data_IF_981055279818
#
_entry.id   IF_981055279818
#
_cell.length_a   1.000
_cell.length_b   1.000
_cell.length_c   1.000
_cell.angle_alpha   90.00
_cell.angle_beta   90.00
_cell.angle_gamma   90.00
#
_symmetry.space_group_name_H-M   'P 1'
#
loop_
_entity.id
_entity.type
_entity.pdbx_description
1 polymer ?
#
# COMPACT_ATOMS: atom_id res chain seq x y z
N UNK A 1 14.36 -29.90 14.01
CA UNK A 1 13.39 -29.24 13.31
C UNK A 1 13.04 -28.34 13.34
N UNK A 2 13.70 -27.64 12.02
CA UNK A 2 13.73 -25.87 11.61
C UNK A 2 12.20 -25.96 11.05
N UNK A 3 11.53 -25.15 11.68
CA UNK A 3 9.94 -24.85 11.51
C UNK A 3 10.53 -23.53 10.43
N UNK A 4 10.66 -23.80 9.19
CA UNK A 4 10.43 -23.42 7.89
C UNK A 4 9.06 -22.33 8.51
N UNK A 5 9.41 -21.55 8.75
CA UNK A 5 8.21 -19.98 8.82
C UNK A 5 7.69 -19.29 7.58
N UNK A 6 7.02 -19.50 7.07
CA UNK A 6 6.82 -18.92 5.69
C UNK A 6 7.40 -17.49 5.39
N UNK A 7 8.02 -16.75 4.21
CA UNK A 7 9.25 -15.63 4.45
C UNK A 7 8.42 -15.16 4.95
N UNK A 8 8.72 -14.53 6.56
CA UNK A 8 8.22 -13.50 7.07
C UNK A 8 8.30 -12.26 6.32
N UNK A 9 7.02 -11.18 5.81
CA UNK A 9 7.27 -9.92 6.06
C UNK A 9 7.61 -9.20 7.27
N UNK A 10 9.27 -8.51 6.94
CA UNK A 10 9.32 -7.87 8.16
C UNK A 10 8.42 -6.55 8.01
N UNK A 11 7.59 -6.89 8.87
CA UNK A 11 6.54 -5.16 9.16
C UNK A 11 6.05 -5.08 10.19
N UNK A 12 5.45 -3.70 10.79
CA UNK A 12 4.73 -3.89 11.71
C UNK A 12 2.75 -4.17 11.63
N UNK A 13 2.19 -4.72 12.23
CA UNK A 13 0.81 -4.88 12.58
C UNK A 13 0.37 -3.21 12.79
N UNK A 14 -0.74 -2.50 11.95
CA UNK A 14 -1.62 -1.27 12.32
C UNK A 14 -2.53 -1.37 12.21
N UNK A 15 -3.59 -0.93 13.10
CA UNK A 15 -4.55 -0.60 12.78
C UNK A 15 -5.25 0.63 12.38
N UNK A 16 -5.93 0.85 11.26
CA UNK A 16 -6.76 1.79 10.41
C UNK A 16 -8.03 2.12 10.43
N UNK A 17 -8.68 2.99 10.92
CA UNK A 17 -10.05 3.58 10.67
C UNK A 17 -10.19 4.38 9.29
N UNK A 18 -11.03 3.48 8.63
CA UNK A 18 -11.59 3.92 7.34
C UNK A 18 -12.89 3.61 7.19
N UNK A 19 -13.35 4.24 6.35
CA UNK A 19 -14.96 5.46 6.02
C UNK A 19 -15.17 3.56 5.73
N UNK A 20 -16.91 3.72 6.25
CA UNK A 20 -17.22 2.37 5.74
C UNK A 20 -17.89 2.16 4.17
N UNK A 21 -18.13 3.44 3.67
CA UNK A 21 -18.33 3.63 2.13
C UNK A 21 -16.75 3.04 1.35
N UNK A 22 -15.38 3.67 1.84
CA UNK A 22 -14.60 3.31 1.66
C UNK A 22 -13.89 1.82 1.46
N UNK A 23 -14.62 1.56 2.88
CA UNK A 23 -14.00 -0.21 2.49
C UNK A 23 -14.54 -1.42 1.47
N UNK A 24 -15.82 -0.59 2.05
CA UNK A 24 -16.84 -1.52 0.58
C UNK A 24 -16.44 -1.78 -0.41
N UNK A 25 -15.58 0.06 -1.14
CA UNK A 25 -15.51 -0.13 -2.65
C UNK A 25 -13.83 -1.00 -2.54
N UNK A 26 -13.08 -0.92 -1.34
CA UNK A 26 -12.12 -1.97 -1.43
C UNK A 26 -12.75 -3.59 -1.42
N UNK A 27 -13.28 -3.92 -0.50
CA UNK A 27 -13.78 -5.01 -0.52
C UNK A 27 -13.95 -5.78 -1.53
N UNK A 28 -15.14 -4.80 -2.57
CA UNK A 28 -15.59 -4.99 -4.41
C UNK A 28 -14.16 -4.71 -5.37
N UNK A 29 -13.03 -4.20 -5.13
CA UNK A 29 -11.91 -3.97 -5.85
C UNK A 29 -11.07 -5.15 -5.78
N UNK A 30 -10.88 -5.51 -4.54
CA UNK A 30 -9.22 -6.07 -4.22
C UNK A 30 -9.13 -7.58 -4.74
N UNK A 31 -10.24 -8.05 -5.21
CA UNK A 31 -10.80 -9.63 -5.83
C UNK A 31 -10.03 -9.50 -7.08
N UNK A 32 -10.97 -8.54 -7.63
CA UNK A 32 -10.48 -8.13 -9.25
C UNK A 32 -9.11 -7.45 -9.35
N UNK A 33 -8.77 -7.34 -8.75
CA UNK A 33 -7.10 -6.78 -8.48
C UNK A 33 -6.22 -7.88 -8.32
N UNK A 34 -7.05 -9.02 -8.42
CA UNK A 34 -5.91 -10.52 -8.72
C UNK A 34 -4.87 -10.41 -7.21
N UNK A 35 -5.24 -9.68 -5.95
CA UNK A 35 -4.72 -9.77 -4.74
C UNK A 35 -5.22 -10.76 -4.15
N UNK A 36 -4.03 -11.54 -3.07
CA UNK A 36 -4.92 -12.25 -2.62
C UNK A 36 -5.34 -12.48 -0.85
N UNK A 37 -5.36 -11.02 -0.47
CA UNK A 37 -6.36 -10.44 0.33
C UNK A 37 -6.60 -8.87 0.21
N UNK A 38 -7.56 -8.46 1.10
CA UNK A 38 -7.68 -6.92 1.18
C UNK A 38 -6.15 -6.36 1.58
N UNK A 39 -5.23 -6.86 2.49
CA UNK A 39 -4.26 -5.90 3.18
C UNK A 39 -3.44 -6.27 1.77
N UNK A 40 -3.15 -7.10 0.98
CA UNK A 40 -2.26 -7.03 -0.08
C UNK A 40 -2.51 -5.86 -1.09
N UNK A 41 -3.92 -5.78 -1.24
CA UNK A 41 -4.68 -4.70 -1.98
C UNK A 41 -4.40 -3.32 -1.16
N UNK A 42 -3.85 -2.92 -0.15
CA UNK A 42 -4.04 -2.03 0.46
C UNK A 42 -2.46 -1.38 0.18
N UNK A 43 -1.58 -2.52 0.48
CA UNK A 43 -0.25 -2.06 0.32
C UNK A 43 0.49 -1.90 -0.87
N UNK A 44 -0.39 -2.36 -1.59
CA UNK A 44 -0.18 -1.78 -3.28
C UNK A 44 -0.57 -0.88 -3.35
N UNK A 45 -2.05 -0.35 -3.22
CA UNK A 45 -2.09 1.25 -3.09
C UNK A 45 -1.47 2.24 -2.13
N UNK A 46 -0.73 2.17 -1.06
CA UNK A 46 -0.36 2.45 -0.11
C UNK A 46 0.91 2.91 -0.85
N UNK A 47 1.85 1.78 -1.36
CA UNK A 47 3.30 2.12 -1.75
C UNK A 47 3.03 2.61 -3.39
N UNK A 48 2.11 2.43 -4.61
CA UNK A 48 1.73 3.58 -5.49
C UNK A 48 1.90 4.82 -5.51
N UNK A 49 0.83 5.00 -4.05
CA UNK A 49 0.93 6.64 -3.44
C UNK A 49 2.38 6.77 -2.89
N UNK A 50 2.65 6.23 -2.30
CA UNK A 50 4.32 6.87 -1.70
C UNK A 50 5.34 7.13 -3.33
N UNK A 51 5.40 6.41 -3.89
CA UNK A 51 6.12 6.26 -5.02
C UNK A 51 5.44 7.96 -5.65
N UNK A 52 4.67 7.74 -6.10
CA UNK A 52 3.81 9.14 -7.11
C UNK A 52 3.94 10.25 -6.21
N UNK A 53 4.18 10.18 -4.45
CA UNK A 53 4.52 11.55 -3.58
C UNK A 53 5.73 11.74 -3.91
N UNK A 54 6.50 10.86 -3.68
CA UNK A 54 8.08 10.89 -3.87
C UNK A 54 8.71 11.30 -5.35
N UNK A 55 7.85 10.91 -6.33
CA UNK A 55 8.43 11.66 -8.13
C UNK A 55 8.14 12.98 -7.61
N UNK A 56 7.04 13.41 -7.27
CA UNK A 56 6.62 15.10 -7.13
C UNK A 56 7.49 15.72 -6.62
N UNK A 57 7.78 15.44 -5.23
CA UNK A 57 8.62 15.98 -4.30
C UNK A 57 10.35 16.21 -5.17
N UNK A 58 10.34 14.60 -6.00
CA UNK A 58 11.45 14.94 -6.92
C UNK A 58 12.14 16.20 -7.57
N UNK A 59 10.71 16.17 -8.79
CA UNK A 59 10.51 17.26 -9.14
C UNK A 59 10.39 18.72 -8.84
N UNK A 60 9.76 18.83 -7.94
CA UNK A 60 9.45 20.65 -6.83
C UNK A 60 10.89 20.84 -6.21
N UNK A 61 12.11 19.89 -6.23
CA UNK A 61 13.07 19.97 -5.61
C UNK A 61 14.20 20.65 -7.12
N UNK A 62 14.11 19.98 -8.10
CA UNK A 62 14.66 20.16 -9.67
C UNK A 62 13.98 21.52 -9.92
N UNK A 63 13.76 21.89 -9.59
CA UNK A 63 13.24 23.30 -10.29
C UNK A 63 14.08 23.88 -9.77
N UNK A 64 14.77 24.89 -10.62
CA UNK A 64 15.68 26.07 -10.11
C UNK A 64 14.90 27.50 -9.78
N UNK A 65 15.36 27.60 -8.66
CA UNK A 65 14.56 29.47 -8.29
C UNK A 65 15.53 30.10 -9.42
N UNK A 66 14.88 30.45 -10.26
CA UNK A 66 14.99 32.05 -11.03
C UNK A 66 14.29 32.76 -10.86
#
# INVERSE_FOLDING_TARGET
MVKVGKPGFDGREVLVKIPNNLLAEIDELWPRAQCTSRNEFIRRALWEKVQRVKLLAEKEAAVPCS
#
